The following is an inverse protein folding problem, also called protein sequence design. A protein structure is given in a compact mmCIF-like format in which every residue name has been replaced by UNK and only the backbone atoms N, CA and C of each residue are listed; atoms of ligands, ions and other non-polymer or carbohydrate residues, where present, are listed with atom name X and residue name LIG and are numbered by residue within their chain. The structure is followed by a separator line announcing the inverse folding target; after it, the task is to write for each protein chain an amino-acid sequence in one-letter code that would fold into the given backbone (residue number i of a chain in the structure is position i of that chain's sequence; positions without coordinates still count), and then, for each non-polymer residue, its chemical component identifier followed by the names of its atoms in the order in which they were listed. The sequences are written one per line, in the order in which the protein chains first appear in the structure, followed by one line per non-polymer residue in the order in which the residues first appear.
data_IF_525835398952
#
_entry.id   IF_525835398952
#
_cell.length_a   1.000
_cell.length_b   1.000
_cell.length_c   1.000
_cell.angle_alpha   90.00
_cell.angle_beta   90.00
_cell.angle_gamma   90.00
#
_symmetry.space_group_name_H-M   'P 1'
#
loop_
_entity.id
_entity.type
_entity.pdbx_description
1 polymer ?
#
# COMPACT_ATOMS: atom_id res chain seq x y z
N UNK A 1 4.71 6.48 -5.23
CA UNK A 1 5.30 7.83 -5.46
C UNK A 1 5.43 9.18 -4.11
N UNK A 2 4.53 9.29 -3.43
CA UNK A 2 5.31 10.21 -2.15
C UNK A 2 6.31 9.71 -1.85
N UNK A 3 6.60 8.45 -1.47
CA UNK A 3 8.07 8.23 -0.99
C UNK A 3 9.41 8.93 -0.82
N UNK A 4 8.98 9.25 -2.43
CA UNK A 4 9.91 9.90 -2.73
C UNK A 4 10.57 11.22 -2.05
N UNK A 5 9.59 12.05 -1.13
CA UNK A 5 9.52 12.82 -0.16
C UNK A 5 9.91 12.77 1.11
N UNK A 6 10.08 11.36 1.51
CA UNK A 6 10.37 11.08 2.91
C UNK A 6 11.71 11.15 2.87
N UNK A 7 13.06 11.61 3.70
CA UNK A 7 13.95 11.19 4.02
C UNK A 7 14.50 10.50 4.09
N UNK A 8 15.88 10.16 3.76
CA UNK A 8 16.48 9.04 3.06
C UNK A 8 16.64 8.21 4.71
N UNK A 9 17.48 8.96 5.91
CA UNK A 9 17.17 8.63 6.95
C UNK A 9 16.64 7.92 7.99
N UNK A 10 14.90 8.25 7.18
CA UNK A 10 13.87 7.63 7.43
C UNK A 10 13.68 6.55 6.90
N UNK A 11 13.56 6.54 5.66
CA UNK A 11 13.04 5.83 4.45
C UNK A 11 14.04 5.09 4.68
N UNK A 12 15.16 4.58 4.56
CA UNK A 12 15.77 3.11 4.51
C UNK A 12 16.53 3.15 5.62
N UNK A 13 15.91 3.23 7.22
CA UNK A 13 16.39 3.19 8.24
C UNK A 13 16.02 1.54 8.56
N UNK A 14 16.69 0.86 9.00
CA UNK A 14 17.14 -0.36 9.54
C UNK A 14 15.57 -0.52 11.09
N UNK A 15 15.21 -1.51 10.81
CA UNK A 15 14.28 -1.52 12.13
C UNK A 15 13.18 -0.67 12.65
N UNK A 16 12.43 -0.49 13.63
CA UNK A 16 11.19 0.03 13.55
C UNK A 16 11.35 1.76 13.77
N UNK A 17 10.64 2.55 13.55
CA UNK A 17 10.33 3.83 13.39
C UNK A 17 9.94 4.12 14.52
N UNK A 18 10.34 4.76 15.37
CA UNK A 18 10.32 5.57 16.73
C UNK A 18 8.64 6.50 16.19
N UNK A 19 7.70 6.84 17.35
CA UNK A 19 6.34 7.77 17.29
C UNK A 19 6.73 8.79 15.94
N UNK A 20 7.89 9.68 16.33
CA UNK A 20 8.41 10.87 15.78
C UNK A 20 8.25 10.52 13.90
N UNK A 21 9.00 9.11 13.68
CA UNK A 21 9.78 9.28 12.75
C UNK A 21 8.78 8.70 11.66
N UNK A 22 7.49 7.84 12.25
CA UNK A 22 6.45 7.52 11.97
C UNK A 22 5.76 8.32 11.39
N UNK A 23 5.24 9.61 12.44
CA UNK A 23 4.17 10.08 11.55
C UNK A 23 5.15 10.92 10.50
N UNK A 24 6.44 11.17 10.26
CA UNK A 24 7.20 11.69 9.42
C UNK A 24 6.36 10.83 8.21
N UNK A 25 7.14 9.20 8.02
CA UNK A 25 6.57 8.42 7.36
C UNK A 25 4.98 8.53 7.22
N UNK A 26 3.90 8.50 7.93
CA UNK A 26 2.77 9.13 7.40
C UNK A 26 2.23 9.47 6.20
N UNK A 27 3.47 10.97 6.17
CA UNK A 27 3.27 12.22 5.41
C UNK A 27 3.31 11.47 3.85
N UNK A 28 3.73 10.52 3.73
CA UNK A 28 3.72 9.90 2.16
C UNK A 28 2.32 9.58 1.02
N UNK A 29 1.62 9.54 1.62
CA UNK A 29 0.27 9.91 1.50
C UNK A 29 -0.44 10.85 1.34
N UNK A 30 -0.03 12.23 1.54
CA UNK A 30 -0.62 13.64 1.54
C UNK A 30 0.48 13.47 0.15
N UNK A 31 2.23 13.93 0.76
CA UNK A 31 3.07 14.43 -0.66
C UNK A 31 2.35 13.39 -2.05
N UNK A 32 2.13 12.54 -1.81
CA UNK A 32 2.20 11.53 -3.11
C UNK A 32 0.91 12.22 -4.06
N UNK A 33 -0.74 12.37 -2.86
CA UNK A 33 -1.80 13.30 -3.39
C UNK A 33 -1.32 14.25 -4.31
N UNK A 34 -0.47 15.20 -3.58
CA UNK A 34 0.04 16.75 -3.41
C UNK A 34 0.51 16.86 -5.34
N UNK A 35 1.39 15.86 -4.88
CA UNK A 35 2.88 15.85 -6.51
C UNK A 35 1.95 15.60 -7.65
N UNK A 36 0.34 14.39 -7.17
CA UNK A 36 -0.37 14.42 -8.94
C UNK A 36 -1.55 15.35 -8.92
N UNK A 37 -1.82 16.46 -7.98
CA UNK A 37 -2.68 17.14 -8.21
C UNK A 37 -1.81 18.66 -8.70
N UNK A 38 -0.60 18.87 -8.17
CA UNK A 38 0.39 19.78 -8.59
C UNK A 38 0.63 19.08 -10.46
N UNK A 39 0.83 18.02 -11.06
CA UNK A 39 0.60 17.98 -11.88
C UNK A 39 -0.47 17.95 -13.10
N UNK A 40 -1.91 17.57 -12.45
CA UNK A 40 -3.06 17.71 -13.33
C UNK A 40 -2.86 19.71 -12.84
N UNK A 41 -2.56 20.43 -12.97
CA UNK A 41 -2.83 21.93 -12.66
C UNK A 41 -1.97 22.26 -13.39
N UNK A 42 -0.65 21.98 -13.75
CA UNK A 42 0.22 22.28 -14.82
C UNK A 42 -0.27 21.59 -16.22
N UNK A 43 -0.49 20.33 -16.12
CA UNK A 43 -1.22 20.23 -17.85
C UNK A 43 -2.54 20.44 -17.97
N UNK A 44 -3.62 21.27 -17.09
CA UNK A 44 -4.92 21.78 -17.00
C UNK A 44 -5.77 21.36 -17.56
N UNK A 45 -5.02 20.33 -17.63
CA UNK A 45 -6.08 18.48 -17.70
C UNK A 45 -6.90 17.91 -16.54
N UNK A 46 -8.11 17.90 -16.17
CA UNK A 46 -8.59 16.74 -15.33
C UNK A 46 -8.42 15.48 -16.40
N UNK A 47 -8.15 14.47 -15.54
CA UNK A 47 -7.81 13.12 -16.50
C UNK A 47 -8.00 12.08 -15.08
N UNK A 48 -9.61 11.12 -16.03
CA UNK A 48 -10.14 10.50 -15.04
C UNK A 48 -9.23 9.32 -14.58
N UNK A 49 -7.95 8.95 -15.22
CA UNK A 49 -6.95 8.36 -14.08
C UNK A 49 -6.25 8.64 -13.33
N UNK A 50 -5.71 10.50 -13.36
CA UNK A 50 -5.22 10.77 -12.26
C UNK A 50 -5.92 11.30 -10.68
N UNK A 51 -7.73 11.58 -10.92
CA UNK A 51 -8.61 11.15 -10.12
C UNK A 51 -8.45 10.29 -9.31
N UNK A 52 -8.68 8.93 -9.82
CA UNK A 52 -8.00 7.71 -8.91
C UNK A 52 -6.71 7.58 -8.09
N UNK A 53 -5.64 8.24 -9.21
CA UNK A 53 -4.33 7.73 -8.67
C UNK A 53 -4.24 8.89 -7.82
N UNK A 54 -5.02 10.02 -7.28
CA UNK A 54 -4.52 11.05 -5.82
C UNK A 54 -5.82 9.93 -4.83
N UNK A 55 -6.89 9.55 -5.35
CA UNK A 55 -7.53 8.90 -4.26
C UNK A 55 -6.80 8.08 -3.78
N UNK A 56 -6.20 7.18 -4.26
CA UNK A 56 -5.29 5.70 -3.90
C UNK A 56 -3.93 6.08 -3.07
N UNK A 57 -3.47 7.46 -3.47
CA UNK A 57 -1.90 7.78 -2.78
C UNK A 57 -2.55 8.36 -1.56
N UNK A 58 -3.61 8.87 -0.76
CA UNK A 58 -3.93 9.67 -0.14
C UNK A 58 -5.09 8.76 0.84
N UNK A 59 -5.60 7.39 0.33
CA UNK A 59 -6.35 6.70 0.97
C UNK A 59 -6.09 5.26 1.39
N UNK A 60 -4.66 4.88 0.65
CA UNK A 60 -4.45 3.42 0.77
C UNK A 60 -3.91 3.30 1.92
N UNK A 61 -3.78 3.92 2.92
CA UNK A 61 -3.31 3.45 4.37
C UNK A 61 -4.55 3.66 5.21
N UNK A 62 -5.37 4.36 5.10
CA UNK A 62 -6.60 4.23 5.68
C UNK A 62 -6.92 2.76 6.38
N UNK A 63 -8.10 2.66 7.33
CA UNK A 63 -8.70 1.21 8.00
C UNK A 63 -9.52 1.37 7.68
N UNK A 64 -10.27 0.26 7.57
CA UNK A 64 -11.80 0.20 7.80
C UNK A 64 -12.51 0.70 8.86
N UNK A 65 -12.14 0.40 10.00
CA UNK A 65 -12.33 0.91 11.51
C UNK A 65 -11.81 2.41 11.48
N UNK A 66 -11.27 3.41 11.00
CA UNK A 66 -11.10 4.48 11.03
C UNK A 66 -9.71 4.89 11.81
N UNK A 67 -9.06 3.62 12.48
CA UNK A 67 -7.71 4.01 12.94
C UNK A 67 -6.30 3.90 12.07
N UNK A 68 -6.74 4.36 10.48
CA UNK A 68 -6.03 4.63 9.73
C UNK A 68 -5.60 6.36 9.76
N UNK A 69 -4.73 6.75 8.25
CA UNK A 69 -4.12 7.84 8.19
C UNK A 69 -4.31 8.21 6.68
N UNK A 70 -4.46 9.38 6.53
CA UNK A 70 -3.99 10.28 7.16
C UNK A 70 -5.03 11.35 8.06
N UNK A 71 -6.11 10.61 7.61
CA UNK A 71 -7.52 11.43 7.79
C UNK A 71 -7.89 10.70 8.94
N UNK A 72 -8.26 9.46 8.95
CA UNK A 72 -8.93 8.63 10.22
C UNK A 72 -10.20 8.14 9.47
N UNK A 73 -10.06 8.22 8.43
CA UNK A 73 -11.49 7.71 7.63
C UNK A 73 -11.62 6.48 7.71
N UNK A 74 -13.19 6.01 7.97
CA UNK A 74 -13.98 4.56 8.13
C UNK A 74 -15.13 4.13 7.60
N UNK A 75 -15.12 3.35 7.26
CA UNK A 75 -16.08 2.27 6.70
C UNK A 75 -16.20 2.90 4.89
N UNK A 76 -17.16 3.54 4.42
CA UNK A 76 -17.35 3.62 3.42
C UNK A 76 -17.09 5.20 2.83
N UNK A 77 -16.38 5.92 4.18
CA UNK A 77 -15.95 7.18 3.73
C UNK A 77 -14.62 7.06 3.27
N UNK A 78 -14.38 5.81 2.98
CA UNK A 78 -12.81 5.22 2.55
C UNK A 78 -13.34 4.73 1.16
N UNK A 79 -12.72 5.75 -0.01
CA UNK A 79 -12.83 5.67 -1.24
C UNK A 79 -12.54 3.84 -1.59
N UNK A 80 -13.49 3.73 -2.52
CA UNK A 80 -12.76 2.12 -3.09
C UNK A 80 -11.71 1.92 -3.74
N UNK A 81 -11.40 2.70 -4.31
CA UNK A 81 -9.94 2.88 -4.84
C UNK A 81 -8.87 2.63 -4.10
N UNK A 82 -9.00 3.27 -2.78
CA UNK A 82 -8.11 2.82 -1.70
C UNK A 82 -8.48 1.79 -0.66
N UNK A 83 -9.56 1.40 -0.57
CA UNK A 83 -10.16 0.39 0.11
C UNK A 83 -9.88 -1.52 -0.62
N UNK A 84 -9.81 -0.99 -1.97
CA UNK A 84 -8.97 -2.05 -3.14
C UNK A 84 -7.33 -1.92 -2.78
N UNK A 85 -6.70 -1.25 -2.84
CA UNK A 85 -5.26 -0.57 -2.65
C UNK A 85 -4.54 -1.06 -1.78
N UNK A 86 -5.65 -1.38 -0.35
CA UNK A 86 -4.88 -1.55 0.74
C UNK A 86 -4.78 -2.78 1.06
N UNK A 87 -5.96 -3.86 0.59
CA UNK A 87 -5.66 -5.24 0.38
C UNK A 87 -4.19 -5.55 -0.35
N UNK A 88 -4.40 -4.84 -1.88
CA UNK A 88 -3.26 -5.15 -2.74
C UNK A 88 -1.65 -4.99 -2.15
N UNK A 89 -1.96 -3.86 -1.60
CA UNK A 89 -0.76 -3.29 -1.01
C UNK A 89 -0.13 -4.13 0.28
N UNK A 90 -0.93 -4.57 0.95
CA UNK A 90 -0.48 -5.53 2.25
C UNK A 90 -1.00 -7.25 1.85
N UNK A 91 -1.29 -7.30 0.60
CA UNK A 91 -0.89 -8.98 0.05
C UNK A 91 0.53 -8.77 -0.28
N UNK A 92 1.12 -7.86 -1.06
CA UNK A 92 1.72 -8.47 -1.29
C UNK A 92 3.22 -7.37 -0.74
N UNK A 93 2.99 -6.88 0.68
CA UNK A 93 4.27 -6.50 1.37
C UNK A 93 4.41 -8.16 2.02
N UNK A 94 3.15 -8.69 2.14
CA UNK A 94 3.53 -9.92 3.34
C UNK A 94 4.01 -11.22 2.34
N UNK A 95 3.91 -11.24 0.85
CA UNK A 95 4.74 -11.88 0.48
C UNK A 95 6.19 -11.92 -0.47
N UNK A 96 5.66 -10.63 -0.44
CA UNK A 96 7.38 -10.36 -1.17
C UNK A 96 8.89 -10.40 -0.62
N UNK A 97 9.40 -10.81 -0.87
CA UNK A 97 10.77 -11.67 -0.53
C UNK A 97 12.04 -10.43 -0.38
N UNK A 98 12.62 -9.99 0.09
CA UNK A 98 13.87 -8.68 0.57
C UNK A 98 14.95 -9.45 0.74
N UNK A 99 15.84 -8.89 0.38
CA UNK A 99 17.21 -9.24 0.80
C UNK A 99 17.47 -10.31 1.63
N UNK A 100 17.12 -9.55 3.30
CA UNK A 100 17.24 -10.37 4.63
C UNK A 100 16.12 -10.47 5.02
N UNK A 101 14.73 -10.95 4.42
CA UNK A 101 13.95 -11.83 4.88
C UNK A 101 13.04 -12.31 4.19
N UNK A 102 12.23 -13.44 4.12
CA UNK A 102 11.99 -14.62 2.95
C UNK A 102 10.05 -13.96 2.92
N UNK A 103 9.80 -13.72 2.05
CA UNK A 103 8.00 -13.77 2.02
C UNK A 103 7.23 -14.91 2.98
N UNK A 104 6.14 -14.28 3.13
CA UNK A 104 5.32 -15.19 4.01
C UNK A 104 4.40 -15.88 3.11
N UNK A 105 4.25 -17.31 3.26
CA UNK A 105 3.64 -18.19 2.17
C UNK A 105 2.16 -17.37 1.79
N UNK A 106 1.63 -17.34 1.22
CA UNK A 106 0.46 -17.57 0.48
C UNK A 106 -0.92 -17.31 1.39
N UNK A 107 -0.73 -19.01 1.74
CA UNK A 107 -1.76 -19.31 3.00
C UNK A 107 -2.05 -18.66 4.17
N UNK A 108 -0.87 -18.10 4.65
CA UNK A 108 -0.82 -17.25 5.83
C UNK A 108 -0.77 -15.91 5.28
N UNK A 109 -0.18 -15.36 4.09
CA UNK A 109 -0.74 -13.88 3.65
C UNK A 109 -2.26 -13.68 3.49
N UNK A 110 -3.27 -14.78 3.00
CA UNK A 110 -4.66 -14.71 2.95
C UNK A 110 -5.12 -14.70 4.44
N UNK A 111 -4.51 -15.82 5.39
CA UNK A 111 -5.23 -15.80 6.46
C UNK A 111 -5.09 -14.50 7.37
N UNK A 112 -4.07 -13.54 7.60
CA UNK A 112 -3.72 -12.17 8.07
C UNK A 112 -5.01 -11.42 7.02
N UNK A 113 -5.11 -11.32 5.91
CA UNK A 113 -6.28 -10.70 5.56
C UNK A 113 -7.70 -10.70 5.49
N UNK A 114 -7.99 -11.98 5.48
CA UNK A 114 -8.83 -12.32 6.20
C UNK A 114 -9.33 -11.85 7.60
N UNK A 115 -7.99 -11.77 8.72
CA UNK A 115 -8.36 -11.36 10.20
C UNK A 115 -8.80 -10.03 10.42
N UNK A 116 -8.17 -9.96 8.95
CA UNK A 116 -8.20 -8.29 9.08
C UNK A 116 -9.67 -7.50 8.81
N UNK A 117 -10.51 -8.49 8.00
CA UNK A 117 -11.99 -7.82 7.88
C UNK A 117 -12.75 -7.08 9.09
N UNK A 118 -13.20 -6.37 8.45
CA UNK A 118 -13.76 -5.32 9.52
C UNK A 118 -13.22 -4.55 10.13
N UNK A 119 -11.88 -4.67 10.73
CA UNK A 119 -11.15 -3.79 11.03
C UNK A 119 -9.86 -2.62 10.07
N UNK A 120 -9.15 -3.46 9.85
CA UNK A 120 -7.67 -3.19 8.34
C UNK A 120 -8.63 -3.11 7.49
N UNK A 121 -9.46 -4.25 6.89
CA UNK A 121 -10.66 -4.09 6.03
C UNK A 121 -11.28 -3.84 6.06
N UNK A 122 -12.17 -3.48 4.02
CA UNK A 122 -13.57 -3.72 4.24
C UNK A 122 -13.98 -4.84 4.17
N UNK A 123 -14.97 -5.58 4.75
CA UNK A 123 -15.00 -7.18 4.51
C UNK A 123 -16.01 -7.40 3.17
N UNK A 124 -16.45 -6.82 2.46
CA UNK A 124 -16.71 -6.79 0.97
C UNK A 124 -15.44 -7.08 0.08
N UNK A 125 -14.46 -6.57 0.40
CA UNK A 125 -13.41 -6.61 -0.37
C UNK A 125 -12.42 -8.09 0.14
N UNK A 126 -12.45 -8.22 1.29
CA UNK A 126 -12.12 -9.60 1.75
C UNK A 126 -12.71 -10.40 0.81
N UNK A 127 -13.82 -10.60 1.01
CA UNK A 127 -14.83 -11.32 -0.01
C UNK A 127 -14.46 -11.62 -1.15
N UNK A 128 -14.26 -10.84 -1.49
CA UNK A 128 -14.05 -10.85 -3.30
C UNK A 128 -12.39 -11.64 -3.18
N UNK A 129 -11.46 -10.96 -2.26
CA UNK A 129 -10.28 -11.27 -2.05
C UNK A 129 -10.48 -12.77 -1.82
N UNK A 130 -10.69 -13.64 -1.10
CA UNK A 130 -10.78 -15.01 -0.87
C UNK A 130 -11.45 -15.47 -2.04
N UNK A 131 -12.35 -15.12 -2.88
CA UNK A 131 -13.03 -15.52 -4.56
C UNK A 131 -11.53 -15.85 -5.09
N UNK A 132 -11.15 -14.95 -5.04
CA UNK A 132 -9.49 -14.55 -6.15
C UNK A 132 -8.45 -14.65 -5.74
N UNK A 133 -8.06 -15.56 -4.78
CA UNK A 133 -6.99 -15.93 -3.68
C UNK A 133 -6.23 -16.76 -4.74
N UNK A 134 -6.52 -17.69 -5.27
CA UNK A 134 -5.64 -18.89 -5.88
C UNK A 134 -5.14 -17.38 -7.15
N UNK A 135 -5.92 -16.76 -7.79
CA UNK A 135 -5.19 -16.23 -8.96
C UNK A 135 -4.19 -14.93 -8.12
N UNK A 136 -4.25 -14.38 -7.14
CA UNK A 136 -3.03 -13.40 -6.61
C UNK A 136 -1.93 -14.55 -6.40
N UNK A 137 -1.73 -15.68 -6.30
CA UNK A 137 -0.96 -16.65 -5.86
C UNK A 137 -0.26 -16.99 -7.17
N UNK A 138 -0.66 -16.95 -8.40
CA UNK A 138 -0.71 -17.32 -9.76
C UNK A 138 0.40 -16.15 -10.13
N UNK A 139 -0.51 -14.80 -9.78
CA UNK A 139 0.43 -13.58 -10.65
C UNK A 139 1.41 -13.48 -9.51
N UNK A 140 1.82 -14.07 -8.21
CA UNK A 140 2.78 -13.83 -7.75
C UNK A 140 4.06 -14.68 -8.13
N UNK A 141 3.66 -15.64 -8.67
CA UNK A 141 4.66 -16.86 -9.09
C UNK A 141 5.08 -16.33 -9.97
N UNK A 142 4.38 -15.92 -11.14
CA UNK A 142 4.04 -15.27 -12.68
C UNK A 142 5.10 -14.15 -12.20
N UNK A 143 5.37 -13.13 -11.57
CA UNK A 143 6.15 -11.87 -11.52
C UNK A 143 6.59 -12.15 -10.14
N UNK A 144 7.21 -12.81 -9.80
CA UNK A 144 8.59 -13.35 -8.89
C UNK A 144 10.19 -12.79 -9.05
N UNK A 145 10.33 -11.98 -8.26
CA UNK A 145 11.28 -11.20 -8.36
C UNK A 145 12.73 -12.00 -8.01
N UNK A 146 12.89 -12.18 -9.43
CA UNK A 146 14.78 -12.87 -9.17
C UNK A 146 15.68 -12.60 -8.36
N UNK A 147 17.11 -12.85 -8.06
CA UNK A 147 17.73 -12.56 -6.95
C UNK A 147 18.33 -11.29 -7.41
N UNK A 148 18.86 -11.23 -9.56
CA UNK A 148 19.48 -10.14 -9.42
C UNK A 148 18.70 -9.19 -9.54
N UNK A 149 16.93 -9.04 -9.16
CA UNK A 149 16.34 -7.71 -8.86
C UNK A 149 16.25 -7.31 -7.59
N UNK A 150 16.59 -8.48 -6.54
CA UNK A 150 16.50 -8.29 -5.47
C UNK A 150 17.91 -7.51 -4.72
N UNK A 151 19.04 -8.02 -5.70
CA UNK A 151 20.43 -7.21 -5.45
C UNK A 151 20.91 -5.90 -6.09
N UNK A 152 20.06 -5.47 -6.82
CA UNK A 152 19.42 -3.58 -7.21
C UNK A 152 18.92 -3.16 -6.33
N UNK A 153 17.96 -3.67 -5.35
CA UNK A 153 17.31 -3.05 -4.83
C UNK A 153 18.02 -2.87 -3.37
N UNK A 154 18.50 -3.79 -3.15
CA UNK A 154 20.00 -3.47 -1.80
C UNK A 154 20.94 -2.49 -2.29
N UNK A 155 21.25 -2.16 -3.63
CA UNK A 155 22.17 -1.21 -3.66
C UNK A 155 22.07 0.09 -3.65
N UNK A 156 20.69 0.95 -3.63
CA UNK A 156 20.38 1.84 -3.96
C UNK A 156 19.71 2.29 -2.31
#
# INVERSE_FOLDING_TARGET
IGKVGIPDAILLKPGRFTPEEFEIMKSHTTLGRDAILAAEQRLGLELPFLYYAKEIAYSHQEKWDGTGYPEGLSGDDIPISGRLMAVADVYDALICRRVYKEGMPHEKAVGIICEGSGTHFDPDMVDAFREIAADFREIAKRYEDTDNDLEKHAKK
#
